data_IF_502860859574
#
_entry.id   IF_502860859574
#
_cell.length_a   1.000
_cell.length_b   1.000
_cell.length_c   1.000
_cell.angle_alpha   90.00
_cell.angle_beta   90.00
_cell.angle_gamma   90.00
#
_symmetry.space_group_name_H-M   'P 1'
#
loop_
_entity.id
_entity.type
_entity.pdbx_description
1 polymer ?
#
# COMPACT_ATOMS: atom_id res chain seq x y z
N UNK A 1 -9.39 -37.58 -8.34
CA UNK A 1 -11.05 -37.14 -9.03
C UNK A 1 -11.04 -36.28 -9.83
N UNK A 2 -11.33 -36.38 -10.68
CA UNK A 2 -11.40 -35.40 -11.78
C UNK A 2 -12.60 -34.55 -11.80
N UNK A 3 -12.24 -32.94 -11.84
CA UNK A 3 -13.82 -31.84 -11.29
C UNK A 3 -15.29 -32.33 -11.84
N UNK A 4 -14.69 -32.57 -13.45
CA UNK A 4 -16.04 -33.04 -14.20
C UNK A 4 -17.03 -34.02 -13.77
N UNK A 5 -16.59 -34.82 -12.38
CA UNK A 5 -17.09 -36.05 -11.70
C UNK A 5 -18.00 -35.53 -10.99
N UNK A 6 -17.71 -33.70 -10.31
CA UNK A 6 -18.38 -33.35 -8.96
C UNK A 6 -19.30 -32.34 -9.81
N UNK A 7 -19.33 -32.20 -10.99
CA UNK A 7 -19.75 -30.91 -11.17
C UNK A 7 -21.09 -30.95 -11.92
N UNK A 8 -22.52 -31.09 -11.32
CA UNK A 8 -24.17 -31.50 -11.70
C UNK A 8 -24.66 -30.05 -12.61
N UNK A 9 -24.03 -29.37 -13.07
CA UNK A 9 -24.42 -28.03 -13.99
C UNK A 9 -23.61 -28.22 -15.38
N UNK A 10 -24.49 -28.49 -16.57
CA UNK A 10 -23.89 -28.83 -17.45
C UNK A 10 -23.10 -27.77 -18.11
N UNK A 11 -23.99 -26.43 -18.35
CA UNK A 11 -23.21 -25.95 -18.42
C UNK A 11 -21.65 -25.09 -18.27
N UNK A 12 -21.35 -25.56 -16.42
CA UNK A 12 -20.36 -25.24 -15.66
C UNK A 12 -19.13 -26.74 -16.77
N UNK A 13 -19.70 -27.40 -16.67
CA UNK A 13 -19.10 -28.61 -17.62
C UNK A 13 -18.57 -28.08 -18.36
N UNK A 14 -19.61 -27.86 -19.51
CA UNK A 14 -18.72 -27.55 -21.05
C UNK A 14 -18.10 -26.49 -20.56
N UNK A 15 -17.85 -25.62 -19.74
CA UNK A 15 -17.12 -24.07 -19.71
C UNK A 15 -16.08 -24.67 -19.25
N UNK A 16 -15.79 -25.73 -18.30
CA UNK A 16 -14.21 -26.15 -18.24
C UNK A 16 -13.88 -27.50 -19.26
N UNK A 17 -14.43 -27.96 -19.92
CA UNK A 17 -14.14 -28.20 -21.47
C UNK A 17 -13.37 -27.59 -22.10
N UNK A 18 -14.12 -26.07 -22.21
CA UNK A 18 -13.74 -25.47 -23.26
C UNK A 18 -12.17 -24.59 -23.00
N UNK A 19 -12.07 -24.70 -21.17
CA UNK A 19 -10.96 -24.25 -20.78
C UNK A 19 -9.88 -24.86 -21.35
N UNK A 20 -10.08 -26.55 -21.26
CA UNK A 20 -8.43 -27.78 -21.93
C UNK A 20 -8.67 -27.62 -23.03
N UNK A 21 -9.42 -26.81 -24.18
CA UNK A 21 -9.04 -27.04 -25.71
C UNK A 21 -8.01 -25.91 -25.99
N UNK A 22 -6.98 -26.74 -26.87
CA UNK A 22 -6.08 -25.46 -26.97
C UNK A 22 -6.38 -24.44 -28.10
N UNK A 23 -6.88 -23.58 -27.54
CA UNK A 23 -6.84 -22.05 -28.99
C UNK A 23 -8.08 -21.39 -27.97
N UNK A 24 -8.25 -20.06 -27.75
CA UNK A 24 -9.30 -20.01 -26.55
C UNK A 24 -10.06 -19.21 -27.86
N UNK A 25 -11.69 -19.35 -27.42
CA UNK A 25 -12.69 -19.33 -27.85
C UNK A 25 -13.09 -17.92 -27.29
N UNK A 26 -12.55 -17.60 -26.04
CA UNK A 26 -13.12 -16.22 -25.48
C UNK A 26 -12.75 -14.89 -24.99
N UNK A 27 -12.68 -13.86 -24.70
CA UNK A 27 -11.73 -12.74 -24.36
C UNK A 27 -11.71 -13.07 -22.98
N UNK A 28 -10.35 -12.75 -22.53
CA UNK A 28 -10.34 -12.53 -21.27
C UNK A 28 -10.22 -10.84 -20.64
N UNK A 29 -10.93 -10.93 -19.68
CA UNK A 29 -10.74 -9.85 -18.76
C UNK A 29 -9.72 -9.61 -17.62
N UNK A 30 -9.78 -8.51 -16.87
CA UNK A 30 -8.52 -8.15 -16.45
C UNK A 30 -7.90 -8.92 -15.42
N UNK A 31 -8.50 -9.67 -14.73
CA UNK A 31 -8.05 -10.62 -13.59
C UNK A 31 -7.90 -11.49 -13.93
N UNK A 32 -7.82 -12.37 -15.06
CA UNK A 32 -7.99 -13.31 -15.93
C UNK A 32 -6.48 -13.50 -16.78
N UNK A 33 -6.28 -12.32 -17.27
CA UNK A 33 -5.32 -11.77 -17.48
C UNK A 33 -4.11 -11.54 -16.36
N UNK A 34 -4.13 -11.06 -15.61
CA UNK A 34 -3.40 -11.40 -14.07
C UNK A 34 -2.60 -12.48 -13.96
N UNK A 35 -3.46 -13.46 -13.25
CA UNK A 35 -3.71 -14.91 -13.64
C UNK A 35 -2.83 -15.47 -14.64
N UNK A 36 -3.06 -15.37 -15.90
CA UNK A 36 -2.03 -15.58 -17.48
C UNK A 36 -0.88 -15.15 -17.00
N UNK A 37 -0.27 -14.06 -16.60
CA UNK A 37 0.63 -13.48 -16.88
C UNK A 37 1.59 -14.06 -15.31
N UNK A 38 0.87 -14.41 -14.80
CA UNK A 38 1.89 -15.34 -13.45
C UNK A 38 1.87 -16.54 -13.62
N UNK A 39 1.26 -17.27 -14.38
CA UNK A 39 1.21 -19.18 -14.96
C UNK A 39 2.58 -18.76 -15.69
N UNK A 40 2.61 -17.67 -16.82
CA UNK A 40 3.88 -17.78 -17.88
C UNK A 40 5.11 -17.31 -17.22
N UNK A 41 4.84 -16.43 -16.10
CA UNK A 41 6.02 -16.67 -15.40
C UNK A 41 6.56 -17.92 -14.77
N UNK A 42 5.47 -18.49 -13.95
CA UNK A 42 5.90 -19.78 -13.59
C UNK A 42 6.59 -20.39 -14.58
N UNK A 43 6.07 -20.84 -15.80
CA UNK A 43 6.50 -21.41 -16.81
C UNK A 43 7.46 -21.26 -17.36
N UNK A 44 7.96 -20.39 -17.66
CA UNK A 44 9.57 -19.54 -18.09
C UNK A 44 10.43 -19.71 -17.00
N UNK A 45 10.29 -19.88 -15.74
CA UNK A 45 11.03 -20.11 -14.54
C UNK A 45 11.36 -21.54 -14.24
N UNK A 46 10.33 -22.51 -15.16
CA UNK A 46 10.71 -24.09 -14.80
C UNK A 46 11.68 -24.27 -16.10
N UNK A 47 10.93 -23.73 -17.17
CA UNK A 47 12.08 -24.10 -18.71
C UNK A 47 13.38 -23.38 -18.20
N UNK A 48 13.75 -22.47 -17.57
CA UNK A 48 14.91 -21.68 -16.72
C UNK A 48 15.83 -22.73 -16.27
N UNK A 49 15.09 -23.44 -15.41
CA UNK A 49 15.21 -24.36 -14.24
C UNK A 49 15.57 -25.67 -14.72
N UNK A 50 15.36 -26.12 -16.00
CA UNK A 50 15.18 -27.71 -16.69
C UNK A 50 16.53 -27.04 -17.32
N UNK A 51 16.90 -26.32 -18.18
CA UNK A 51 17.73 -26.02 -19.25
C UNK A 51 18.88 -25.98 -18.18
N UNK A 52 19.32 -25.31 -17.23
CA UNK A 52 20.29 -25.11 -16.21
C UNK A 52 20.45 -26.62 -15.54
N UNK A 53 19.33 -27.52 -15.19
CA UNK A 53 19.85 -28.85 -15.00
C UNK A 53 20.43 -30.02 -16.07
N UNK A 54 19.66 -29.43 -17.30
CA UNK A 54 20.67 -30.11 -18.37
C UNK A 54 21.96 -29.88 -18.78
N UNK A 55 22.51 -28.46 -18.57
CA UNK A 55 23.44 -27.68 -18.79
C UNK A 55 24.66 -28.37 -17.63
N UNK A 56 24.30 -28.43 -16.04
CA UNK A 56 24.98 -29.44 -15.45
C UNK A 56 25.06 -30.64 -15.21
N UNK A 57 24.64 -31.32 -16.19
CA UNK A 57 24.41 -33.23 -16.31
C UNK A 57 25.50 -32.76 -17.56
N UNK A 58 25.36 -32.16 -18.57
CA UNK A 58 26.17 -31.92 -19.77
C UNK A 58 27.33 -32.16 -19.12
N UNK A 59 28.12 -30.82 -18.49
CA UNK A 59 29.34 -30.19 -17.88
C UNK A 59 29.88 -31.71 -17.20
N UNK A 60 29.01 -31.94 -15.94
CA UNK A 60 29.47 -33.74 -15.69
C UNK A 60 29.91 -34.76 -16.30
N UNK A 61 29.04 -34.68 -17.31
CA UNK A 61 28.93 -36.18 -18.24
C UNK A 61 30.63 -35.40 -19.27
N UNK A 62 30.55 -34.52 -19.76
CA UNK A 62 32.28 -34.44 -20.32
C UNK A 62 33.19 -34.18 -19.37
N UNK A 63 32.89 -33.82 -17.99
CA UNK A 63 34.47 -33.87 -16.83
C UNK A 63 34.53 -35.36 -16.95
N UNK A 64 33.18 -36.28 -16.85
CA UNK A 64 33.61 -38.01 -16.35
C UNK A 64 34.50 -38.44 -17.91
N UNK A 65 33.89 -37.80 -19.27
CA UNK A 65 34.58 -38.17 -20.59
C UNK A 65 36.06 -38.06 -20.17
N UNK A 66 36.77 -36.91 -19.80
CA UNK A 66 37.81 -36.28 -20.11
C UNK A 66 38.66 -37.29 -18.95
N UNK A 67 37.81 -37.56 -17.71
CA UNK A 67 38.68 -38.55 -16.99
C UNK A 67 38.67 -40.03 -17.28
N UNK A 68 37.79 -40.79 -18.56
CA UNK A 68 37.93 -41.93 -18.77
C UNK A 68 38.58 -41.72 -20.07
N UNK A 69 38.99 -40.87 -20.64
CA UNK A 69 40.31 -40.90 -21.76
C UNK A 69 41.39 -40.73 -20.52
N UNK A 70 41.50 -39.95 -19.93
CA UNK A 70 43.06 -40.18 -19.15
C UNK A 70 43.11 -41.46 -18.79
N UNK A 71 42.21 -42.06 -17.98
CA UNK A 71 42.37 -43.67 -17.48
C UNK A 71 42.36 -44.31 -18.47
N UNK A 72 42.19 -44.06 -19.42
CA UNK A 72 42.98 -44.67 -21.10
C UNK A 72 44.10 -44.85 -21.73
N UNK A 73 44.48 -43.52 -21.51
CA UNK A 73 45.89 -43.10 -21.43
C UNK A 73 47.06 -43.65 -20.83
N UNK A 74 46.61 -44.45 -19.75
CA UNK A 74 47.51 -44.88 -18.25
C UNK A 74 47.42 -46.55 -18.39
N UNK A 75 46.82 -47.19 -19.66
CA UNK A 75 46.67 -48.74 -19.51
C UNK A 75 47.69 -49.44 -20.54
N UNK A 76 48.35 -48.50 -21.20
CA UNK A 76 48.84 -49.06 -22.58
C UNK A 76 50.70 -48.57 -22.44
N UNK A 77 51.61 -49.07 -21.37
CA UNK A 77 53.08 -50.18 -21.32
C UNK A 77 53.18 -50.48 -20.82
N UNK A 78 53.88 -51.72 -20.14
CA UNK A 78 54.97 -52.55 -19.83
C UNK A 78 55.26 -52.01 -18.28
N UNK A 79 55.27 -53.43 -17.61
CA UNK A 79 56.12 -54.20 -16.77
C UNK A 79 57.22 -53.58 -15.72
N UNK A 80 56.80 -53.38 -14.52
CA UNK A 80 57.65 -54.53 -14.08
C UNK A 80 57.90 -54.62 -12.38
N UNK A 81 57.28 -55.83 -11.54
CA UNK A 81 57.72 -56.25 -10.40
C UNK A 81 57.65 -55.45 -9.02
N UNK A 82 56.98 -55.89 -8.14
CA UNK A 82 56.61 -55.70 -6.51
C UNK A 82 57.29 -55.32 -5.72
N UNK A 83 56.66 -54.17 -5.23
CA UNK A 83 56.81 -54.36 -3.70
C UNK A 83 55.76 -53.73 -2.62
N UNK A 84 55.25 -53.91 -1.65
CA UNK A 84 54.18 -53.27 -1.01
C UNK A 84 54.87 -52.66 0.33
N UNK A 85 54.44 -51.25 0.94
CA UNK A 85 54.56 -50.89 2.37
C UNK A 85 53.86 -49.84 2.35
N UNK A 86 53.38 -49.45 3.86
CA UNK A 86 52.22 -48.52 4.44
C UNK A 86 52.80 -47.66 5.24
N UNK A 87 51.53 -46.24 5.19
CA UNK A 87 51.95 -45.44 5.80
C UNK A 87 52.34 -44.21 5.99
N UNK A 88 51.83 -43.08 6.11
CA UNK A 88 51.68 -41.66 6.48
C UNK A 88 52.75 -40.29 5.51
N UNK A 89 52.18 -39.56 5.45
CA UNK A 89 52.56 -38.35 5.76
C UNK A 89 53.97 -37.84 5.13
N UNK A 90 54.13 -36.71 4.20
CA UNK A 90 54.69 -35.76 4.16
C UNK A 90 54.30 -34.34 3.54
N UNK A 91 54.31 -33.35 4.00
CA UNK A 91 54.09 -32.04 3.62
C UNK A 91 54.83 -31.73 2.44
N UNK A 92 54.89 -31.52 1.26
CA UNK A 92 55.66 -30.78 0.78
C UNK A 92 55.19 -29.18 0.10
N UNK A 93 55.41 -28.48 0.38
CA UNK A 93 54.32 -27.02 0.02
C UNK A 93 56.04 -25.77 -1.22
N UNK A 94 55.51 -26.37 -2.19
CA UNK A 94 55.60 -25.39 -3.15
C UNK A 94 54.86 -25.26 -4.27
N UNK A 95 54.28 -24.12 -4.36
CA UNK A 95 54.97 -22.62 -4.42
C UNK A 95 54.22 -21.55 -5.38
N UNK A 96 53.75 -20.46 -5.34
CA UNK A 96 52.74 -19.77 -5.46
C UNK A 96 52.68 -19.98 -7.43
N UNK A 97 51.72 -20.32 -8.04
CA UNK A 97 51.34 -20.01 -9.64
C UNK A 97 50.18 -19.04 -9.45
N UNK A 98 49.70 -17.72 -9.14
CA UNK A 98 48.54 -17.01 -8.85
C UNK A 98 48.29 -16.85 -10.00
N UNK A 99 47.28 -16.96 -10.91
CA UNK A 99 46.69 -16.87 -11.64
C UNK A 99 45.63 -17.69 -12.18
N UNK A 100 44.35 -17.16 -12.17
CA UNK A 100 42.93 -17.83 -12.86
C UNK A 100 42.21 -19.26 -11.97
N UNK A 101 42.08 -18.81 -11.21
CA UNK A 101 40.70 -19.89 -10.38
C UNK A 101 40.00 -18.52 -10.07
N UNK A 102 39.05 -17.97 -10.55
CA UNK A 102 37.92 -16.84 -10.56
C UNK A 102 36.52 -18.09 -9.90
N UNK A 103 36.67 -18.16 -8.54
CA UNK A 103 36.29 -18.84 -8.10
C UNK A 103 34.50 -18.16 -7.56
N UNK A 104 33.88 -17.99 -8.05
CA UNK A 104 32.41 -17.74 -7.44
C UNK A 104 32.05 -18.82 -6.53
N UNK A 105 32.77 -17.90 -5.21
CA UNK A 105 31.91 -17.98 -3.76
C UNK A 105 30.58 -17.57 -3.61
N UNK A 106 29.98 -18.70 -3.65
CA UNK A 106 28.15 -18.44 -3.75
C UNK A 106 27.91 -17.98 -2.28
N UNK A 107 27.66 -16.79 -2.40
CA UNK A 107 27.11 -15.43 -1.08
C UNK A 107 26.45 -16.12 -0.12
N UNK A 108 27.40 -16.96 0.85
CA UNK A 108 25.86 -17.63 1.57
C UNK A 108 24.96 -16.58 2.22
N UNK A 109 23.58 -16.15 1.92
CA UNK A 109 22.98 -15.39 2.58
C UNK A 109 23.12 -15.13 4.23
N UNK A 110 23.08 -14.46 4.45
CA UNK A 110 23.01 -14.42 5.95
C UNK A 110 21.75 -14.66 6.92
N UNK A 111 22.14 -15.65 7.59
CA UNK A 111 21.05 -16.03 8.09
C UNK A 111 20.22 -15.39 9.15
N UNK A 112 20.94 -14.35 10.09
CA UNK A 112 20.47 -13.97 11.64
C UNK A 112 19.95 -12.30 11.08
N UNK A 113 18.48 -12.58 11.42
CA UNK A 113 18.11 -11.33 11.59
C UNK A 113 17.92 -10.47 12.97
N UNK A 114 18.90 -9.44 12.83
CA UNK A 114 18.86 -8.33 14.17
C UNK A 114 18.38 -7.01 14.38
N UNK A 115 17.37 -6.91 13.08
CA UNK A 115 16.08 -5.66 13.31
C UNK A 115 15.04 -6.41 13.71
N UNK A 116 15.72 -5.35 15.35
CA UNK A 116 14.68 -5.24 16.54
C UNK A 116 12.95 -4.02 16.27
N UNK A 117 12.26 -4.00 16.74
CA UNK A 117 11.00 -3.75 17.08
C UNK A 117 11.92 -2.39 17.10
N UNK A 118 12.53 -2.28 18.55
CA UNK A 118 13.32 -0.60 18.74
C UNK A 118 14.32 -0.01 17.74
N UNK A 119 15.20 -0.97 16.87
CA UNK A 119 16.19 -0.17 16.18
C UNK A 119 15.16 0.09 15.02
N UNK A 120 14.06 -0.23 14.70
CA UNK A 120 13.08 -0.12 13.55
C UNK A 120 12.38 1.38 13.98
N UNK A 121 12.04 1.88 14.88
CA UNK A 121 11.58 2.66 15.43
C UNK A 121 12.15 3.85 15.37
N UNK A 122 13.43 3.70 15.76
CA UNK A 122 14.66 4.44 15.59
C UNK A 122 15.06 5.30 14.24
N UNK A 123 15.19 4.35 13.49
CA UNK A 123 14.95 4.39 11.80
C UNK A 123 14.18 5.46 11.43
N UNK A 124 13.04 4.98 11.65
CA UNK A 124 11.98 5.76 11.35
C UNK A 124 11.44 6.87 11.97
N UNK A 125 12.29 7.28 13.21
CA UNK A 125 12.29 8.68 13.91
C UNK A 125 13.44 9.58 13.26
N UNK A 126 14.55 9.01 13.19
CA UNK A 126 15.55 9.50 12.14
C UNK A 126 15.15 10.02 10.74
N UNK A 127 13.98 9.46 9.97
CA UNK A 127 13.24 9.31 8.55
C UNK A 127 14.65 8.42 7.44
N UNK A 128 15.09 7.63 8.42
CA UNK A 128 16.57 6.69 7.51
C UNK A 128 15.73 6.05 6.37
N UNK A 129 16.33 6.02 5.17
CA UNK A 129 15.74 5.42 3.67
C UNK A 129 16.08 3.88 3.76
N UNK A 130 15.50 3.10 3.21
CA UNK A 130 16.35 1.86 3.44
C UNK A 130 17.59 1.17 2.64
N UNK A 131 18.24 1.94 2.25
CA UNK A 131 19.31 2.47 1.60
C UNK A 131 20.68 3.00 2.52
N UNK A 132 19.96 4.07 3.10
CA UNK A 132 20.94 4.70 4.01
C UNK A 132 21.08 4.19 5.42
N UNK A 133 19.72 3.18 6.11
CA UNK A 133 20.12 1.84 6.64
C UNK A 133 20.93 0.63 6.54
N UNK A 134 21.04 0.29 4.78
CA UNK A 134 22.31 -0.53 4.59
C UNK A 134 23.37 -0.13 5.33
N UNK A 135 23.63 1.17 4.63
CA UNK A 135 25.46 1.54 4.93
C UNK A 135 25.57 2.17 6.26
N UNK A 136 24.74 2.62 7.18
CA UNK A 136 24.78 2.81 8.33
C UNK A 136 25.01 1.08 9.11
N UNK A 137 23.99 0.37 8.81
CA UNK A 137 23.98 -0.81 9.75
C UNK A 137 25.09 -1.59 9.11
N UNK A 138 25.91 -1.52 8.18
CA UNK A 138 26.85 -2.08 7.48
C UNK A 138 28.19 -2.21 8.26
N UNK A 139 28.53 -0.51 8.32
CA UNK A 139 29.66 0.20 9.25
C UNK A 139 29.54 0.08 10.60
N UNK A 140 28.31 0.31 11.35
CA UNK A 140 28.30 -0.40 12.32
C UNK A 140 28.68 -1.98 12.76
N UNK A 141 28.21 -2.63 12.15
CA UNK A 141 28.59 -3.97 12.11
C UNK A 141 30.49 -4.32 12.20
N UNK A 142 30.71 -3.60 10.96
CA UNK A 142 32.11 -3.94 10.83
C UNK A 142 32.83 -3.23 12.27
N UNK A 143 32.53 -1.65 12.32
CA UNK A 143 33.05 -1.13 13.58
C UNK A 143 33.06 -2.40 14.79
N UNK A 144 31.72 -3.07 14.99
CA UNK A 144 32.00 -4.08 16.31
C UNK A 144 32.64 -5.36 15.83
N UNK A 145 33.58 -5.61 14.79
CA UNK A 145 34.17 -6.71 14.49
C UNK A 145 33.42 -8.08 14.34
N UNK A 146 32.03 -7.89 13.52
CA UNK A 146 31.10 -8.53 12.99
C UNK A 146 30.84 -8.98 11.60
N UNK A 147 31.18 -10.29 11.50
CA UNK A 147 31.15 -10.45 9.88
C UNK A 147 29.25 -10.25 9.08
N UNK A 148 29.88 -8.88 8.41
CA UNK A 148 28.82 -8.86 7.83
C UNK A 148 27.78 -9.84 6.96
N UNK A 149 28.82 -10.98 6.38
CA UNK A 149 28.28 -12.04 5.71
C UNK A 149 27.41 -13.06 6.49
N UNK A 150 27.08 -12.71 8.05
CA UNK A 150 26.14 -13.79 8.51
C UNK A 150 24.93 -13.15 8.69
N UNK A 151 24.80 -11.74 8.99
CA UNK A 151 23.20 -10.68 9.07
C UNK A 151 22.71 -10.58 7.84
N UNK A 152 21.41 -10.60 8.12
CA UNK A 152 20.05 -10.17 6.22
C UNK A 152 20.61 -8.70 6.73
N UNK A 153 21.45 -8.35 5.72
CA UNK A 153 21.66 -6.60 5.65
C UNK A 153 21.39 -6.25 4.30
N UNK A 154 21.01 -6.81 3.62
CA UNK A 154 20.15 -6.37 2.05
C UNK A 154 18.77 -5.81 2.21
N UNK A 155 18.93 -4.48 1.45
CA UNK A 155 17.74 -4.22 1.28
C UNK A 155 16.42 -3.91 1.36
N UNK A 156 16.53 -5.31 0.46
CA UNK A 156 14.95 -5.67 0.14
C UNK A 156 14.01 -6.50 1.49
N UNK A 157 15.30 -7.05 2.37
CA UNK A 157 15.06 -7.56 3.42
C UNK A 157 14.61 -6.83 4.78
N UNK A 158 15.64 -5.60 5.07
CA UNK A 158 14.83 -4.68 5.64
C UNK A 158 14.28 -3.62 5.71
N UNK A 159 13.68 -3.58 4.10
CA UNK A 159 12.66 -3.17 3.88
C UNK A 159 11.32 -3.96 4.24
N UNK A 160 11.26 -5.05 3.84
CA UNK A 160 10.32 -6.03 4.52
C UNK A 160 10.01 -6.29 5.93
N UNK A 161 11.23 -6.25 6.52
CA UNK A 161 11.03 -6.12 8.06
C UNK A 161 10.42 -5.06 8.56
N UNK A 162 11.07 -3.91 8.09
CA UNK A 162 10.13 -2.86 8.19
C UNK A 162 8.54 -2.20 8.32
N UNK A 163 8.19 -3.39 7.18
CA UNK A 163 7.28 -2.95 6.53
C UNK A 163 5.99 -4.04 7.89
N UNK A 164 6.74 -5.46 8.13
CA UNK A 164 6.17 -6.26 8.63
C UNK A 164 5.92 -5.57 10.61
N UNK A 165 6.98 -4.98 10.78
CA UNK A 165 6.86 -4.14 12.22
C UNK A 165 5.93 -3.31 12.31
N UNK A 166 5.52 -2.46 11.07
CA UNK A 166 4.93 -1.07 11.55
C UNK A 166 3.39 -2.13 10.82
N UNK A 167 3.21 -2.83 10.59
CA UNK A 167 1.86 -3.59 10.51
C UNK A 167 1.50 -4.33 11.91
N UNK A 168 2.40 -4.67 12.06
CA UNK A 168 2.50 -5.56 13.43
C UNK A 168 2.24 -4.22 14.86
N UNK A 169 2.85 -3.23 14.41
CA UNK A 169 2.61 -1.84 15.33
C UNK A 169 1.26 -1.62 14.87
N UNK A 170 0.75 -1.31 14.19
CA UNK A 170 -0.34 -0.92 14.05
C UNK A 170 -1.76 -1.89 14.04
N UNK A 171 -1.72 -3.03 13.83
CA UNK A 171 -2.36 -4.30 14.47
C UNK A 171 -2.81 -4.33 15.79
N UNK A 172 -1.20 -4.09 16.42
CA UNK A 172 -1.38 -3.54 17.82
C UNK A 172 -1.96 -2.93 18.34
N UNK A 173 -1.89 -1.15 17.64
CA UNK A 173 -2.48 0.04 17.95
C UNK A 173 -3.98 -0.18 17.48
N UNK A 174 -4.33 -0.95 16.92
CA UNK A 174 -5.96 -0.99 16.90
C UNK A 174 -6.49 -1.91 17.92
N UNK A 175 -5.38 -2.47 18.34
CA UNK A 175 -6.23 -3.29 19.73
C UNK A 175 -6.65 -2.70 21.13
N UNK A 176 -4.87 -1.89 20.98
CA UNK A 176 -4.98 -1.00 21.86
C UNK A 176 -5.82 0.41 22.36
N UNK A 177 -6.62 0.71 21.45
CA UNK A 177 -7.48 1.56 20.81
C UNK A 177 -9.03 1.54 21.64
N UNK A 178 -8.78 1.70 22.75
CA UNK A 178 -9.92 1.60 23.22
C UNK A 178 -11.30 2.61 23.00
N UNK A 179 -12.04 2.56 22.21
CA UNK A 179 -12.74 3.21 21.42
C UNK A 179 -13.89 4.34 22.27
N UNK A 180 -13.31 3.90 23.56
CA UNK A 180 -14.57 4.66 24.81
C UNK A 180 -13.36 5.49 25.78
N UNK A 181 -12.28 5.33 25.65
CA UNK A 181 -11.01 6.47 25.85
C UNK A 181 -11.04 7.63 25.06
N UNK A 182 -11.08 7.52 23.76
CA UNK A 182 -10.59 8.42 22.95
C UNK A 182 -12.93 9.49 23.07
N UNK A 183 -11.80 10.39 23.36
CA UNK A 183 -13.11 11.42 23.64
C UNK A 183 -13.85 11.26 21.98
N UNK A 184 -15.38 11.90 21.61
CA UNK A 184 -15.78 12.09 20.24
C UNK A 184 -15.41 12.15 19.54
N UNK A 185 -15.87 12.22 18.39
CA UNK A 185 -15.71 13.44 16.88
C UNK A 185 -16.83 13.97 16.06
N UNK A 186 -17.19 15.17 16.44
CA UNK A 186 -17.70 15.88 14.74
C UNK A 186 -17.27 15.89 14.62
N UNK A 187 -17.94 15.66 13.07
CA UNK A 187 -17.69 16.39 12.19
C UNK A 187 -18.73 17.56 11.67
N UNK A 188 -18.16 19.12 12.12
CA UNK A 188 -19.55 20.13 12.08
C UNK A 188 -20.04 19.71 10.52
N UNK A 189 -21.57 19.67 10.80
CA UNK A 189 -22.44 19.32 9.70
C UNK A 189 -22.44 20.52 8.20
N UNK A 190 -21.94 21.99 8.67
CA UNK A 190 -21.76 22.64 7.65
C UNK A 190 -20.58 22.73 7.29
N UNK A 191 -19.70 22.09 7.47
CA UNK A 191 -18.42 21.88 6.92
C UNK A 191 -18.19 21.94 5.67
N UNK A 192 -18.79 21.10 4.96
CA UNK A 192 -19.02 20.86 3.08
C UNK A 192 -18.83 22.10 2.84
N UNK A 193 -19.98 22.64 3.14
CA UNK A 193 -20.74 24.51 2.69
C UNK A 193 -19.33 25.24 3.22
N UNK A 194 -19.19 25.56 4.54
CA UNK A 194 -18.15 26.40 4.73
C UNK A 194 -17.11 26.43 3.91
N UNK A 195 -15.98 24.97 4.01
CA UNK A 195 -14.82 25.23 3.33
C UNK A 195 -14.68 24.92 1.51
N UNK A 196 -16.35 25.20 1.20
CA UNK A 196 -16.40 25.35 -0.40
C UNK A 196 -16.29 26.77 -0.28
N UNK A 197 -17.23 27.49 0.58
CA UNK A 197 -17.28 28.99 0.30
C UNK A 197 -15.40 29.92 0.44
N UNK A 198 -15.00 28.90 1.78
CA UNK A 198 -13.78 29.41 2.01
C UNK A 198 -12.75 29.25 0.73
N UNK A 199 -13.12 28.09 -0.54
CA UNK A 199 -12.28 28.40 -1.20
C UNK A 199 -12.70 29.47 -2.45
N UNK A 200 -13.79 29.61 -2.51
CA UNK A 200 -14.50 30.63 -3.36
C UNK A 200 -13.73 31.68 -2.72
N UNK A 201 -14.01 31.97 -1.97
CA UNK A 201 -12.89 33.38 -0.71
C UNK A 201 -11.34 33.37 -1.23
N UNK A 202 -10.78 32.08 -1.06
CA UNK A 202 -9.07 32.18 -0.97
C UNK A 202 -8.70 32.41 -2.47
N UNK A 203 -9.71 32.06 -3.81
CA UNK A 203 -9.75 32.57 -5.08
C UNK A 203 -9.77 33.94 -5.33
N UNK A 204 -10.68 34.97 -4.63
CA UNK A 204 -11.21 36.18 -5.04
C UNK A 204 -9.77 36.77 -4.30
N UNK A 205 -9.19 36.32 -3.23
CA UNK A 205 -7.76 36.61 -2.72
C UNK A 205 -6.90 36.10 -3.09
N UNK A 206 -6.67 36.03 -4.30
CA UNK A 206 -5.85 35.43 -5.49
C UNK A 206 -4.99 37.00 -6.04
N UNK A 207 -6.36 37.76 -6.07
CA UNK A 207 -6.37 38.92 -6.71
C UNK A 207 -5.61 39.90 -5.75
N UNK A 208 -5.44 40.19 -4.03
CA UNK A 208 -4.89 40.51 -3.56
C UNK A 208 -3.47 40.35 -2.98
N UNK A 209 -3.34 38.91 -2.60
CA UNK A 209 -2.11 38.14 -2.45
C UNK A 209 -1.37 37.20 -3.02
N UNK A 210 -1.50 36.82 -4.50
CA UNK A 210 -0.94 35.37 -4.94
C UNK A 210 -0.57 34.54 -4.15
N UNK A 211 0.40 34.75 -3.76
CA UNK A 211 1.74 33.78 -3.43
C UNK A 211 1.01 33.15 -1.43
N UNK A 212 0.02 33.62 -1.09
CA UNK A 212 -0.28 33.57 -0.05
C UNK A 212 -2.11 32.86 -0.32
N UNK A 213 -2.77 33.08 -1.46
CA UNK A 213 -4.11 32.39 -1.94
C UNK A 213 -3.19 30.95 -2.06
N UNK A 214 -2.37 30.59 -3.46
CA UNK A 214 -2.06 29.45 -3.93
C UNK A 214 -1.19 28.77 -2.77
N UNK A 215 -0.48 29.63 -1.77
CA UNK A 215 0.30 28.29 -0.85
C UNK A 215 -1.17 27.85 -0.19
N UNK A 216 -2.36 28.19 0.25
CA UNK A 216 -3.00 28.10 1.05
C UNK A 216 -4.01 27.25 0.35
N UNK A 217 -4.35 27.49 -0.73
CA UNK A 217 -5.39 26.59 -1.70
C UNK A 217 -4.50 25.05 -1.89
N UNK A 218 -3.47 25.22 -2.38
CA UNK A 218 -2.44 23.91 -2.31
C UNK A 218 -2.57 22.71 -1.01
N UNK A 219 -2.59 23.77 0.10
CA UNK A 219 -2.80 22.92 1.67
C UNK A 219 -3.93 22.76 1.32
N UNK A 220 -5.42 23.40 1.41
CA UNK A 220 -6.58 23.01 1.70
C UNK A 220 -7.00 22.07 0.29
N UNK A 221 -6.83 21.83 -0.70
CA UNK A 221 -6.98 20.77 -2.20
C UNK A 221 -6.70 19.59 -1.05
N UNK A 222 -5.55 19.36 -0.10
CA UNK A 222 -4.73 18.20 0.26
C UNK A 222 -5.64 17.80 1.46
N UNK A 223 -7.00 18.78 1.93
CA UNK A 223 -7.31 18.58 3.04
C UNK A 223 -9.07 18.62 2.28
N UNK A 224 -9.57 18.32 1.40
CA UNK A 224 -10.80 18.42 0.69
C UNK A 224 -11.91 16.75 1.20
N UNK A 225 -11.18 16.11 1.86
CA UNK A 225 -11.87 14.65 2.54
C UNK A 225 -13.23 14.79 2.98
N UNK A 226 -13.79 15.97 3.54
CA UNK A 226 -15.34 16.23 3.61
C UNK A 226 -16.41 16.89 2.04
N UNK A 227 -15.57 16.89 1.47
CA UNK A 227 -16.08 17.13 -0.27
C UNK A 227 -16.51 15.16 -1.00
N UNK A 228 -16.36 14.15 -0.05
CA UNK A 228 -16.37 13.34 -0.56
C UNK A 228 -18.48 12.75 -0.55
N UNK A 229 -18.48 12.26 -1.18
CA UNK A 229 -20.27 11.92 -1.65
C UNK A 229 -20.79 11.46 -0.03
N UNK A 230 -20.09 10.51 0.93
CA UNK A 230 -20.94 10.32 2.56
C UNK A 230 -20.95 11.58 2.83
N UNK A 231 -19.79 12.34 3.08
CA UNK A 231 -19.71 13.35 3.95
C UNK A 231 -20.00 14.72 3.25
N UNK A 232 -20.36 15.24 2.72
CA UNK A 232 -21.43 16.04 1.47
C UNK A 232 -22.94 16.13 2.33
N UNK A 233 -23.34 14.91 2.66
CA UNK A 233 -24.62 14.09 2.91
C UNK A 233 -24.71 15.06 4.39
N UNK A 234 -23.84 15.51 5.18
CA UNK A 234 -24.13 15.91 6.26
C UNK A 234 -24.71 17.61 5.42
N UNK A 235 -24.38 18.12 4.85
CA UNK A 235 -25.17 19.29 4.14
C UNK A 235 -26.29 19.41 4.02
N UNK A 236 -26.81 18.23 4.46
CA UNK A 236 -28.34 18.11 4.25
C UNK A 236 -29.07 18.95 5.53
N UNK A 237 -28.28 18.76 6.42
CA UNK A 237 -28.66 19.75 7.60
C UNK A 237 -27.95 20.80 8.24
N UNK A 238 -27.52 21.83 6.96
CA UNK A 238 -26.89 23.11 7.30
C UNK A 238 -28.37 23.94 6.99
N UNK A 239 -28.04 24.81 8.44
CA UNK A 239 -29.08 25.83 8.61
C UNK A 239 -28.55 26.88 7.63
N UNK A 240 -27.67 26.86 7.23
CA UNK A 240 -27.10 28.46 5.82
C UNK A 240 -27.37 27.88 5.01
N UNK A 241 -27.99 26.98 4.28
CA UNK A 241 -28.22 26.49 2.76
C UNK A 241 -29.37 26.62 2.41
N UNK A 242 -30.21 27.42 1.55
CA UNK A 242 -31.13 27.78 1.06
C UNK A 242 -32.05 26.64 0.48
N UNK A 243 -33.48 26.52 1.06
CA UNK A 243 -34.38 26.17 0.43
C UNK A 243 -34.01 25.32 -1.31
N UNK A 244 -33.71 26.06 -1.86
CA UNK A 244 -33.45 26.11 -3.42
C UNK A 244 -31.95 25.26 -3.87
N UNK A 245 -30.92 25.55 -2.83
CA UNK A 245 -29.79 24.84 -3.43
C UNK A 245 -30.29 23.34 -2.71
N UNK A 246 -31.20 23.12 -1.52
CA UNK A 246 -32.03 21.73 -0.61
C UNK A 246 -32.77 21.30 -1.80
N UNK A 247 -33.62 21.77 -2.83
CA UNK A 247 -33.99 21.16 -3.68
C UNK A 247 -32.92 20.57 -4.90
N UNK A 248 -32.16 21.82 -5.01
CA UNK A 248 -31.26 20.96 -6.45
C UNK A 248 -30.49 19.37 -5.51
N UNK A 249 -29.99 19.98 -4.59
CA UNK A 249 -29.15 18.70 -3.70
C UNK A 249 -30.22 17.17 -3.62
N UNK A 250 -31.56 17.13 -3.59
CA UNK A 250 -32.29 15.93 -3.52
C UNK A 250 -32.49 15.58 -5.41
N UNK A 251 -32.82 16.18 -5.99
CA UNK A 251 -32.37 16.08 -7.43
C UNK A 251 -30.98 15.97 -7.52
N UNK A 252 -30.45 16.79 -7.88
CA UNK A 252 -29.39 15.60 -7.81
C UNK A 252 -28.82 14.10 -7.68
N UNK A 253 -29.31 13.76 -6.36
CA UNK A 253 -29.56 12.01 -6.44
C UNK A 253 -30.42 11.37 -6.93
N UNK A 254 -31.22 11.73 -7.51
CA UNK A 254 -32.29 11.49 -8.19
C UNK A 254 -31.89 11.35 -9.76
N UNK A 255 -31.38 12.20 -10.53
CA UNK A 255 -30.37 12.54 -11.71
C UNK A 255 -29.39 11.09 -11.64
N UNK A 256 -28.35 11.31 -10.46
CA UNK A 256 -27.54 10.17 -10.41
C UNK A 256 -28.04 8.68 -10.56
N UNK A 257 -28.75 8.25 -9.67
CA UNK A 257 -29.97 7.04 -9.90
C UNK A 257 -29.98 6.63 -11.57
N UNK A 258 -29.97 7.54 -12.77
CA UNK A 258 -29.78 7.25 -13.83
C UNK A 258 -28.54 7.04 -14.33
N UNK A 259 -27.43 7.50 -13.75
CA UNK A 259 -25.99 7.52 -14.97
C UNK A 259 -24.87 7.15 -13.90
N UNK A 260 -24.51 5.71 -13.99
CA UNK A 260 -23.79 5.09 -13.46
C UNK A 260 -22.50 5.77 -13.08
N UNK A 261 -22.38 6.95 -12.76
CA UNK A 261 -20.70 7.37 -12.43
C UNK A 261 -20.79 7.57 -11.07
N UNK A 262 -19.90 6.39 -10.57
CA UNK A 262 -19.25 6.02 -9.37
C UNK A 262 -18.28 6.98 -9.21
N UNK A 263 -18.33 7.66 -8.52
CA UNK A 263 -17.42 8.74 -8.16
C UNK A 263 -16.82 9.20 -6.55
N UNK A 264 -15.79 7.63 -6.02
CA UNK A 264 -15.44 7.67 -4.90
C UNK A 264 -14.41 8.64 -4.27
N UNK A 265 -14.07 9.45 -4.98
CA UNK A 265 -12.97 10.61 -4.58
C UNK A 265 -12.87 11.45 -5.61
N UNK A 266 -13.12 12.91 -5.29
CA UNK A 266 -12.85 14.07 -6.02
C UNK A 266 -11.16 14.17 -5.13
N UNK A 267 -10.67 13.95 -6.35
CA UNK A 267 -8.86 14.20 -6.39
C UNK A 267 -9.03 15.35 -7.25
N UNK A 268 -8.91 16.38 -6.15
CA UNK A 268 -8.78 17.91 -6.73
C UNK A 268 -7.51 18.50 -7.02
N UNK A 269 -6.69 18.55 -8.32
CA UNK A 269 -5.86 18.84 -8.60
C UNK A 269 -5.22 20.38 -8.58
N UNK A 270 -4.62 21.19 -8.10
CA UNK A 270 -4.40 22.56 -8.03
C UNK A 270 -4.82 23.30 -9.60
N UNK A 271 -4.71 22.76 -10.34
CA UNK A 271 -5.18 23.53 -11.25
C UNK A 271 -6.68 23.13 -11.94
N UNK A 272 -7.62 22.47 -10.98
CA UNK A 272 -9.29 22.62 -11.37
C UNK A 272 -9.61 23.29 -10.38
N UNK A 273 -9.14 23.77 -9.15
CA UNK A 273 -9.73 24.88 -8.52
C UNK A 273 -10.54 25.60 -8.99
N UNK A 274 -10.46 26.52 -10.32
CA UNK A 274 -10.68 27.41 -10.96
C UNK A 274 -12.30 26.41 -11.66
N UNK A 275 -12.38 25.12 -11.81
CA UNK A 275 -13.45 24.29 -12.27
C UNK A 275 -14.64 24.31 -10.52
N UNK A 276 -13.41 24.41 -9.73
CA UNK A 276 -14.26 24.41 -8.51
C UNK A 276 -15.31 25.16 -8.08
N UNK A 277 -14.79 26.88 -9.08
CA UNK A 277 -15.50 28.19 -8.26
C UNK A 277 -16.56 27.51 -9.12
N UNK A 278 -17.02 27.26 -10.07
CA UNK A 278 -18.20 26.83 -10.95
C UNK A 278 -19.40 26.02 -10.34
N UNK A 279 -18.76 24.86 -9.20
CA UNK A 279 -19.53 24.08 -8.89
C UNK A 279 -20.11 24.28 -7.43
N UNK A 280 -21.55 24.16 -7.15
CA UNK A 280 -22.06 24.42 -6.20
C UNK A 280 -22.13 23.12 -5.35
N UNK A 281 -22.53 23.25 -4.31
CA UNK A 281 -22.44 21.94 -2.73
C UNK A 281 -23.20 20.40 -3.51
N UNK A 282 -24.61 20.75 -4.52
CA UNK A 282 -25.02 19.50 -5.28
C UNK A 282 -24.30 19.28 -6.49
N UNK A 283 -23.34 19.81 -6.44
CA UNK A 283 -22.35 18.91 -7.54
C UNK A 283 -21.60 17.80 -7.29
N UNK A 284 -21.47 17.75 -5.95
CA UNK A 284 -20.78 16.85 -5.23
C UNK A 284 -22.24 15.79 -4.79
N UNK A 285 -23.00 15.96 -4.80
CA UNK A 285 -24.12 15.20 -4.19
C UNK A 285 -24.27 14.05 -5.21
N UNK A 286 -23.64 12.54 -4.95
CA UNK A 286 -24.33 11.62 -5.91
C UNK A 286 -25.19 10.63 -4.92
N UNK A 287 -25.64 9.52 -5.39
CA UNK A 287 -26.06 8.11 -5.09
C UNK A 287 -25.76 7.74 -3.64
N UNK A 288 -24.03 7.47 -3.78
CA UNK A 288 -23.43 7.46 -2.36
C UNK A 288 -24.12 7.80 -1.07
N UNK A 289 -24.21 9.32 -1.12
CA UNK A 289 -24.57 10.06 -0.14
C UNK A 289 -25.73 9.71 0.33
N UNK A 290 -26.23 9.11 0.05
CA UNK A 290 -27.36 8.04 0.50
C UNK A 290 -26.79 7.12 1.42
N UNK A 291 -25.98 6.21 1.16
CA UNK A 291 -25.27 5.47 2.51
C UNK A 291 -24.90 6.04 3.72
N UNK A 292 -24.88 7.45 4.07
CA UNK A 292 -24.68 8.09 5.20
C UNK A 292 -26.12 7.94 5.83
N UNK A 293 -26.96 8.01 5.38
CA UNK A 293 -28.64 7.72 5.67
C UNK A 293 -28.43 6.37 6.54
N UNK A 294 -28.95 5.80 5.90
CA UNK A 294 -28.25 3.80 5.78
C UNK A 294 -27.38 3.17 7.12
N UNK A 295 -26.29 4.12 6.79
CA UNK A 295 -24.92 3.78 8.30
C UNK A 295 -25.85 4.40 9.31
N UNK A 296 -26.22 5.59 9.71
CA UNK A 296 -26.78 6.05 10.52
C UNK A 296 -28.00 5.45 10.90
N UNK A 297 -28.84 4.94 10.10
CA UNK A 297 -30.29 4.29 10.59
C UNK A 297 -31.17 5.64 10.35
N UNK A 298 -30.88 6.80 9.87
CA UNK A 298 -31.73 7.68 9.10
C UNK A 298 -31.98 7.19 7.98
N UNK A 299 -33.88 7.59 8.38
CA UNK A 299 -34.91 7.29 7.27
C UNK A 299 -35.07 8.19 6.03
N UNK A 300 -34.70 8.00 4.89
CA UNK A 300 -34.66 8.60 3.89
C UNK A 300 -36.08 9.40 3.56
N UNK A 301 -37.01 9.01 4.20
CA UNK A 301 -38.62 9.08 3.99
C UNK A 301 -38.50 10.97 3.28
N UNK A 302 -38.15 11.88 4.08
CA UNK A 302 -38.09 13.21 3.99
C UNK A 302 -37.54 13.83 2.73
N UNK A 303 -36.82 13.10 2.37
CA UNK A 303 -36.11 13.58 0.77
C UNK A 303 -37.05 13.38 -0.42
N UNK A 304 -38.42 12.50 -0.16
CA UNK A 304 -39.84 12.86 -1.37
C UNK A 304 -40.46 13.75 -0.78
N UNK A 305 -40.25 14.62 0.35
CA UNK A 305 -41.04 16.22 0.63
C UNK A 305 -40.38 17.24 0.65
N UNK A 306 -40.68 18.25 0.03
CA UNK A 306 -40.55 19.59 -0.12
C UNK A 306 -39.65 19.97 1.01
N UNK A 307 -38.04 20.47 1.07
CA UNK A 307 -37.22 20.93 1.86
C UNK A 307 -38.10 22.05 3.13
N UNK A 308 -38.55 22.28 2.64
CA UNK A 308 -39.78 23.78 3.96
C UNK A 308 -40.27 22.82 4.48
N UNK A 309 -40.93 21.32 4.91
CA UNK A 309 -41.35 20.24 5.18
C UNK A 309 -40.59 19.88 6.29
N UNK A 310 -39.25 20.06 5.94
CA UNK A 310 -38.19 18.81 6.67
C UNK A 310 -37.94 18.79 8.55
N UNK A 311 -38.02 20.57 8.89
CA UNK A 311 -38.51 21.00 10.13
C UNK A 311 -39.37 19.97 11.10
N UNK A 312 -40.69 20.02 10.36
CA UNK A 312 -41.50 18.94 10.86
C UNK A 312 -41.85 18.15 10.80
N UNK A 313 -40.34 17.25 9.59
CA UNK A 313 -40.50 15.90 9.66
C UNK A 313 -39.42 15.04 11.19
N UNK A 314 -40.26 14.06 11.12
CA UNK A 314 -39.75 13.39 12.48
C UNK A 314 -38.29 12.43 12.11
N UNK A 315 -38.80 11.95 10.95
CA UNK A 315 -37.32 11.44 10.60
C UNK A 315 -36.04 12.30 10.45
N UNK A 316 -36.34 13.31 9.97
CA UNK A 316 -35.57 14.66 9.72
C UNK A 316 -34.88 14.71 11.14
N UNK A 317 -35.62 15.26 11.82
CA UNK A 317 -35.58 15.57 13.41
C UNK A 317 -34.28 14.55 13.70
N UNK A 318 -34.99 13.26 14.04
CA UNK A 318 -33.98 12.09 14.42
C UNK A 318 -32.49 12.12 13.60
N UNK A 319 -32.62 12.43 12.54
CA UNK A 319 -31.37 12.96 11.92
C UNK A 319 -30.51 13.83 12.22
N UNK A 320 -31.54 14.86 12.36
CA UNK A 320 -30.36 16.02 13.07
C UNK A 320 -30.21 15.77 14.56
N UNK A 321 -31.01 15.09 15.47
CA UNK A 321 -30.19 14.69 16.78
C UNK A 321 -29.11 14.10 16.48
N UNK A 322 -29.05 12.70 15.76
CA UNK A 322 -28.00 12.04 15.90
C UNK A 322 -26.97 13.11 15.01
N UNK A 323 -26.50 13.92 14.08
CA UNK A 323 -25.76 14.35 13.41
C UNK A 323 -25.17 15.62 14.94
N UNK A 324 -26.24 16.03 15.74
CA UNK A 324 -25.78 16.96 16.37
C UNK A 324 -25.21 16.46 17.90
N UNK A 325 -25.43 14.73 17.37
CA UNK A 325 -24.43 14.29 18.77
C UNK A 325 -23.12 14.10 18.29
N UNK A 326 -22.68 13.69 16.95
CA UNK A 326 -21.02 14.07 16.77
C UNK A 326 -20.76 15.16 17.67
N UNK A 327 -19.33 15.10 18.11
CA UNK A 327 -18.66 16.14 19.14
C UNK A 327 -17.34 16.33 19.04
N UNK A 328 -16.87 17.69 18.79
CA UNK A 328 -15.81 17.76 17.79
C UNK A 328 -14.52 17.42 18.50
N UNK A 329 -13.40 16.40 17.53
CA UNK A 329 -12.31 15.90 17.67
C UNK A 329 -11.45 18.29 17.45
N UNK A 330 -11.73 19.08 17.83
CA UNK A 330 -10.68 20.33 17.45
C UNK A 330 -8.93 19.66 17.23
N UNK A 331 -8.95 18.42 17.05
CA UNK A 331 -7.49 17.93 17.19
C UNK A 331 -6.32 18.65 16.59
N UNK A 332 -6.57 18.99 15.67
CA UNK A 332 -5.63 19.71 15.10
C UNK A 332 -5.38 21.11 15.90
N UNK A 333 -6.25 21.77 16.77
CA UNK A 333 -6.41 23.33 17.29
C UNK A 333 -5.79 23.21 18.38
N UNK A 334 -6.58 22.12 18.86
CA UNK A 334 -5.98 22.11 20.20
C UNK A 334 -4.67 21.66 20.17
N UNK A 335 -3.70 20.57 19.47
CA UNK A 335 -2.56 20.33 19.45
C UNK A 335 -1.84 21.60 18.84
N UNK A 336 -2.38 22.60 18.20
CA UNK A 336 -1.71 23.91 17.60
C UNK A 336 -1.46 24.93 19.04
N UNK A 337 -2.69 25.15 19.91
CA UNK A 337 -3.02 25.59 20.83
C UNK A 337 -1.56 25.36 21.65
N UNK A 338 -1.87 23.75 21.94
CA UNK A 338 -0.86 23.20 22.72
C UNK A 338 0.61 23.76 22.28
N UNK A 339 1.07 23.12 21.00
CA UNK A 339 2.23 23.68 20.27
C UNK A 339 2.33 24.98 20.46
N UNK A 340 1.52 26.08 20.15
CA UNK A 340 2.37 27.50 20.73
C UNK A 340 2.62 27.74 22.16
N UNK A 341 1.50 27.19 23.35
CA UNK A 341 1.52 27.29 24.63
C UNK A 341 3.11 27.21 25.30
N UNK A 342 3.42 25.71 24.48
CA UNK A 342 4.66 25.19 25.03
C UNK A 342 5.83 25.86 24.20
N UNK A 343 6.05 26.18 22.96
CA UNK A 343 6.79 27.17 22.29
C UNK A 343 6.89 28.01 23.16
N UNK A 344 5.82 29.09 23.72
CA UNK A 344 6.09 30.23 24.24
C UNK A 344 6.36 29.99 25.93
N UNK A 345 6.65 28.86 26.15
CA UNK A 345 6.89 28.89 27.68
C UNK A 345 8.23 28.58 27.39
N UNK A 346 8.60 27.56 26.39
CA UNK A 346 10.25 27.57 26.28
C UNK A 346 11.45 28.35 25.59
N UNK A 347 10.44 29.25 24.78
CA UNK A 347 11.08 30.23 24.05
C UNK A 347 11.48 32.24 25.59
N UNK A 348 10.23 32.11 26.02
CA UNK A 348 10.06 32.78 27.41
C UNK A 348 10.87 32.37 28.68
N UNK A 349 10.82 31.37 29.07
CA UNK A 349 11.76 30.44 30.06
C UNK A 349 12.95 29.72 29.73
N UNK A 350 14.20 30.50 28.99
CA UNK A 350 15.50 29.58 28.73
C UNK A 350 16.62 29.54 30.32
N UNK A 351 16.32 28.39 31.08
CA UNK A 351 17.03 28.29 31.47
C UNK A 351 17.93 26.67 31.45
#
# INVERSE_FOLDING_TARGET
MNALDIIKIEVDRQFLLSQREKGRISCMLGKDKNLQKAEERVITRLEAVTKRKKRAYGEIEQARRTVDSEIICSTSSDSDSDTGENISNKSLDIGNTSEFLDLHTFQSRGKKNFITPKLAIALDRCKISDRDAVHILTATVEAFGIHVNDLILNRTSINRIRQRLRKDRADQLRKEFNTSEVGPVVVHWDAPFQDLQLLKSLVDYENIHKKISQSTLKKRCGHLWYLAPETVALAFFDTNLTIETKIKMVDSIKLNNLTSEINKRIIVSPNEVTQIMKKEIYDFIYVESTSFFSRFGISTSFLEQHPSMWDENVDFQKGLEIVNTFRVTNDTAERGVKLMEDLKTTVLNPF
#
